data_IF_287412232057
#
_entry.id   IF_287412232057
#
_cell.length_a   1.000
_cell.length_b   1.000
_cell.length_c   1.000
_cell.angle_alpha   90.00
_cell.angle_beta   90.00
_cell.angle_gamma   90.00
#
_symmetry.space_group_name_H-M   'P 1'
#
loop_
_entity.id
_entity.type
_entity.pdbx_description
1 polymer ?
#
# COMPACT_ATOMS: atom_id res chain seq x y z
N UNK A 1 22.09 -2.97 -6.36
CA UNK A 1 20.71 -3.71 -6.25
C UNK A 1 19.94 -2.29 -6.21
N UNK A 2 18.46 -2.41 -6.95
CA UNK A 2 17.65 -0.77 -6.75
C UNK A 2 16.69 -1.13 -5.59
N UNK A 3 16.48 -0.37 -5.02
CA UNK A 3 15.90 0.06 -3.66
C UNK A 3 14.42 -0.81 -4.02
N UNK A 4 13.80 0.11 -5.11
CA UNK A 4 12.58 -0.45 -5.87
C UNK A 4 12.41 -1.90 -5.76
N UNK A 5 12.91 -2.59 -6.50
CA UNK A 5 12.67 -3.73 -6.23
C UNK A 5 12.78 -4.94 -5.25
N UNK A 6 13.33 -4.44 -4.20
CA UNK A 6 13.35 -5.01 -2.98
C UNK A 6 11.80 -4.53 -2.00
N UNK A 7 11.36 -3.72 -1.95
CA UNK A 7 10.18 -3.22 -1.76
C UNK A 7 9.21 -4.02 -2.48
N UNK A 8 9.27 -3.61 -3.84
CA UNK A 8 8.10 -4.74 -4.56
C UNK A 8 8.00 -6.03 -4.21
N UNK A 9 9.46 -6.69 -3.93
CA UNK A 9 8.96 -8.48 -3.46
C UNK A 9 8.58 -8.49 -2.05
N UNK A 10 8.84 -7.64 -1.29
CA UNK A 10 7.55 -7.58 0.03
C UNK A 10 6.89 -7.36 -0.23
N UNK A 11 6.35 -6.19 -0.94
CA UNK A 11 4.56 -5.87 -1.33
C UNK A 11 3.88 -6.88 -1.38
N UNK A 12 4.67 -7.77 -2.16
CA UNK A 12 3.86 -9.60 -2.62
C UNK A 12 3.48 -10.32 -1.55
N UNK A 13 4.37 -10.26 -0.31
CA UNK A 13 3.94 -11.20 0.93
C UNK A 13 2.64 -10.53 1.28
N UNK A 14 2.10 -9.00 1.22
CA UNK A 14 0.90 -8.88 2.00
C UNK A 14 -0.47 -9.30 1.25
N UNK A 15 -1.44 -9.39 2.28
CA UNK A 15 -2.86 -9.56 1.63
C UNK A 15 -2.91 -8.56 0.82
N UNK A 16 -3.64 -8.73 -0.65
CA UNK A 16 -3.80 -8.77 -1.61
C UNK A 16 -4.38 -7.11 -1.74
N UNK A 17 -5.54 -6.34 -1.25
CA UNK A 17 -5.78 -5.08 -0.58
C UNK A 17 -4.42 -4.70 0.13
N UNK A 18 -3.74 -4.79 1.17
CA UNK A 18 -3.18 -4.06 1.76
C UNK A 18 -1.15 -3.77 0.40
N UNK A 19 -1.11 -4.76 -0.59
CA UNK A 19 -0.50 -4.67 -1.44
C UNK A 19 -0.69 -3.78 -2.25
N UNK A 20 -2.18 -3.39 -2.85
CA UNK A 20 -2.77 -2.42 -3.79
C UNK A 20 -2.71 -1.10 -3.33
N UNK A 21 -3.01 -1.05 -1.81
CA UNK A 21 -2.77 0.34 -1.20
C UNK A 21 -1.18 0.55 -0.89
N UNK A 22 -0.23 0.24 -0.96
CA UNK A 22 1.06 0.33 -0.63
C UNK A 22 1.47 0.55 -2.07
N UNK A 23 1.30 0.46 -3.51
CA UNK A 23 1.85 0.60 -4.57
C UNK A 23 0.91 1.63 -5.17
N UNK A 24 -0.08 1.40 -4.95
CA UNK A 24 -1.19 2.97 -5.25
C UNK A 24 -0.64 4.43 -4.37
N UNK A 25 -0.36 4.35 -3.05
CA UNK A 25 0.39 5.42 -2.27
C UNK A 25 2.12 6.11 -2.81
N UNK A 26 2.42 4.74 -2.67
CA UNK A 26 4.44 4.37 -2.59
C UNK A 26 4.74 4.50 -3.93
N UNK A 27 4.44 3.90 -5.26
CA UNK A 27 4.60 3.31 -6.07
C UNK A 27 4.26 4.37 -7.87
N UNK A 28 2.91 4.54 -7.23
CA UNK A 28 2.05 5.40 -8.25
C UNK A 28 1.77 6.87 -8.09
N UNK A 29 2.29 7.22 -6.54
CA UNK A 29 2.07 8.39 -5.81
C UNK A 29 0.54 9.05 -6.39
N UNK A 30 -0.24 8.06 -5.95
CA UNK A 30 -1.85 8.37 -5.83
C UNK A 30 -1.84 9.50 -4.13
N UNK A 31 -3.15 9.99 -4.14
CA UNK A 31 -3.31 10.19 -3.08
C UNK A 31 -4.41 9.34 -2.19
N UNK A 32 -4.58 10.03 -0.81
CA UNK A 32 -5.03 9.17 0.08
C UNK A 32 -6.90 9.24 -0.75
N UNK A 33 -7.20 10.48 -1.42
CA UNK A 33 -8.34 10.92 -1.65
C UNK A 33 -8.44 10.07 -3.20
N UNK A 34 -7.57 9.82 -3.67
CA UNK A 34 -7.16 9.18 -5.25
C UNK A 34 -7.56 7.65 -4.87
N UNK A 35 -6.71 7.27 -3.78
CA UNK A 35 -6.20 5.54 -3.42
C UNK A 35 -7.94 5.31 -2.90
N UNK A 36 -8.66 5.81 -2.06
CA UNK A 36 -9.94 5.76 -1.77
C UNK A 36 -10.67 5.50 -2.68
N UNK A 37 -10.90 6.51 -3.26
CA UNK A 37 -12.15 6.77 -4.45
C UNK A 37 -11.81 4.96 -5.45
N UNK A 38 -10.26 4.68 -5.89
CA UNK A 38 -10.23 4.17 -7.06
C UNK A 38 -10.55 2.79 -6.26
N UNK A 39 -10.17 2.57 -4.90
CA UNK A 39 -10.76 1.18 -4.25
C UNK A 39 -12.31 1.00 -3.90
N UNK A 40 -13.06 1.90 -3.56
CA UNK A 40 -14.21 2.73 -3.35
C UNK A 40 -14.95 2.15 -1.98
N UNK A 41 -13.56 2.61 -1.23
CA UNK A 41 -13.32 2.91 0.38
C UNK A 41 -13.28 3.88 0.74
N UNK A 42 -13.27 4.19 2.20
CA UNK A 42 -12.88 5.39 2.86
C UNK A 42 -11.54 5.89 3.11
N UNK A 43 -11.11 7.02 3.18
CA UNK A 43 -9.90 7.51 3.40
C UNK A 43 -9.33 6.59 4.90
N UNK A 44 -10.09 6.79 5.67
CA UNK A 44 -9.65 6.08 7.33
C UNK A 44 -9.85 4.56 6.73
N UNK A 45 -10.19 3.94 6.06
CA UNK A 45 -10.16 2.26 5.72
C UNK A 45 -8.73 2.45 4.89
N UNK A 46 -8.41 2.87 4.02
CA UNK A 46 -7.08 3.34 2.96
C UNK A 46 -6.15 3.29 4.18
N UNK A 47 -5.97 4.36 5.35
CA UNK A 47 -4.72 4.60 6.14
C UNK A 47 -5.18 3.44 7.33
N UNK A 48 -5.62 2.44 7.34
CA UNK A 48 -5.82 1.57 8.43
C UNK A 48 -5.04 -0.06 7.84
N UNK A 49 -5.29 0.53 6.75
CA UNK A 49 -4.69 -0.96 5.50
C UNK A 49 -2.78 -0.53 5.40
N UNK A 50 -3.05 1.13 5.09
CA UNK A 50 -1.39 1.33 5.06
C UNK A 50 -0.73 0.72 6.32
N UNK A 51 -1.36 1.23 7.70
CA UNK A 51 -0.93 1.06 8.78
C UNK A 51 -0.42 -0.47 8.91
N UNK A 52 -1.31 -1.05 8.61
CA UNK A 52 -1.57 -2.46 8.94
C UNK A 52 -0.38 -2.94 7.79
N UNK A 53 0.56 -2.61 6.85
CA UNK A 53 0.67 -3.39 5.69
C UNK A 53 2.04 -2.48 6.31
N UNK A 54 2.43 -1.16 6.62
CA UNK A 54 3.47 -1.31 7.24
C UNK A 54 4.42 -1.75 8.30
N UNK A 55 3.26 -2.22 9.39
CA UNK A 55 3.88 -2.94 10.51
C UNK A 55 3.82 -4.16 9.94
N UNK A 56 3.44 -5.23 8.55
CA UNK A 56 3.86 -6.14 8.47
C UNK A 56 5.21 -6.34 7.61
N UNK A 57 5.40 -4.58 7.03
CA UNK A 57 6.91 -4.96 6.33
C UNK A 57 8.27 -4.97 7.41
N UNK A 58 7.52 -4.41 8.38
CA UNK A 58 8.90 -3.91 9.42
C UNK A 58 9.18 -4.79 10.44
N UNK A 59 8.48 -6.39 10.20
CA UNK A 59 8.31 -7.44 10.73
C UNK A 59 9.20 -8.70 10.23
#
# INVERSE_FOLDING_TARGET
MNSTEAIKNKIRDLPLTHSIVIELLYLNAYSYDDTADYLKMSVARVRQLEQSALRRLAH
#
